data_IF_599464260991
#
_entry.id   IF_599464260991
#
_cell.length_a   1.000
_cell.length_b   1.000
_cell.length_c   1.000
_cell.angle_alpha   90.00
_cell.angle_beta   90.00
_cell.angle_gamma   90.00
#
_symmetry.space_group_name_H-M   'P 1'
#
loop_
_entity.id
_entity.type
_entity.pdbx_description
1 polymer ?
#
# COMPACT_ATOMS: atom_id res chain seq x y z
N UNK A 1 -29.89 -13.03 -13.85
CA UNK A 1 -28.73 -12.96 -13.77
C UNK A 1 -27.97 -11.98 -12.78
N UNK A 2 -27.07 -13.14 -12.24
CA UNK A 2 -26.08 -12.45 -11.20
C UNK A 2 -24.91 -11.56 -11.88
N UNK A 3 -25.50 -10.31 -11.70
CA UNK A 3 -24.07 -9.57 -11.79
C UNK A 3 -22.31 -9.79 -11.48
N UNK A 4 -21.29 -10.28 -12.14
CA UNK A 4 -20.43 -10.29 -11.48
C UNK A 4 -19.75 -9.24 -10.62
N UNK A 5 -19.13 -9.98 -9.20
CA UNK A 5 -18.40 -8.64 -8.46
C UNK A 5 -17.78 -7.52 -9.52
N UNK A 6 -16.80 -7.46 -10.76
CA UNK A 6 -16.83 -6.75 -11.29
C UNK A 6 -17.61 -5.54 -11.44
N UNK A 7 -18.69 -6.25 -12.41
CA UNK A 7 -19.91 -5.43 -12.79
C UNK A 7 -20.40 -4.80 -11.95
N UNK A 8 -20.63 -5.39 -10.60
CA UNK A 8 -21.34 -4.92 -9.51
C UNK A 8 -20.19 -3.19 -9.08
N UNK A 9 -19.00 -3.62 -8.97
CA UNK A 9 -17.92 -2.39 -8.70
C UNK A 9 -17.95 -1.12 -9.83
N UNK A 10 -17.68 -2.05 -10.73
CA UNK A 10 -17.78 -1.18 -12.19
C UNK A 10 -19.19 -0.19 -11.65
N UNK A 11 -20.27 -0.29 -11.29
CA UNK A 11 -21.36 1.01 -11.34
C UNK A 11 -21.05 2.01 -10.34
N UNK A 12 -20.05 1.45 -9.17
CA UNK A 12 -19.91 2.65 -7.71
C UNK A 12 -18.89 3.80 -8.50
N UNK A 13 -19.30 4.47 -8.75
CA UNK A 13 -18.93 5.74 -9.42
C UNK A 13 -19.08 7.11 -8.74
N UNK A 14 -20.16 7.33 -7.54
CA UNK A 14 -20.32 8.06 -6.93
C UNK A 14 -20.64 7.55 -5.40
N UNK A 15 -20.71 9.02 -4.55
CA UNK A 15 -21.17 8.46 -3.02
C UNK A 15 -22.52 8.01 -3.05
N UNK A 16 -23.44 7.98 -3.91
CA UNK A 16 -24.93 7.78 -3.57
C UNK A 16 -25.37 5.98 -4.26
N UNK A 17 -24.21 5.69 -5.51
CA UNK A 17 -24.22 4.30 -5.65
C UNK A 17 -23.76 3.69 -4.96
N UNK A 18 -22.39 4.20 -3.81
CA UNK A 18 -21.93 3.23 -3.31
C UNK A 18 -22.67 3.13 -1.61
N UNK A 19 -22.99 4.04 -1.33
CA UNK A 19 -24.48 4.13 -0.71
C UNK A 19 -25.35 2.57 -0.52
N UNK A 20 -26.36 2.88 -1.62
CA UNK A 20 -27.23 2.11 -2.74
C UNK A 20 -26.82 0.62 -2.28
N UNK A 21 -25.23 0.52 -2.89
CA UNK A 21 -24.67 -0.96 -3.53
C UNK A 21 -24.12 -1.73 -2.32
N UNK A 22 -23.88 -0.69 -1.23
CA UNK A 22 -23.28 -1.64 0.17
C UNK A 22 -24.51 -1.47 1.26
N UNK A 23 -25.69 -1.01 1.20
CA UNK A 23 -26.83 -0.79 1.95
C UNK A 23 -26.86 -2.29 3.02
N UNK A 24 -27.09 -3.54 1.91
CA UNK A 24 -27.38 -5.13 2.28
C UNK A 24 -26.27 -5.62 3.03
N UNK A 25 -26.44 -5.97 3.96
CA UNK A 25 -24.70 -6.81 4.99
C UNK A 25 -25.20 -8.09 3.80
N UNK A 26 -25.83 -9.16 4.18
CA UNK A 26 -25.84 -9.94 2.96
C UNK A 26 -24.92 -9.94 1.47
N UNK A 27 -25.30 -8.81 1.17
CA UNK A 27 -24.44 -8.85 -0.21
C UNK A 27 -23.38 -7.95 0.11
N UNK A 28 -22.78 -6.80 0.99
CA UNK A 28 -21.52 -7.07 1.36
C UNK A 28 -20.82 -8.02 1.92
N UNK A 29 -21.28 -9.20 2.23
CA UNK A 29 -20.40 -10.20 2.90
C UNK A 29 -20.04 -10.72 1.35
N UNK A 30 -21.21 -11.07 0.46
CA UNK A 30 -20.79 -12.10 -0.68
C UNK A 30 -20.14 -10.98 -1.52
N UNK A 31 -20.29 -9.75 -1.91
CA UNK A 31 -19.12 -8.72 -2.45
C UNK A 31 -17.58 -8.93 -1.48
N UNK A 32 -17.47 -9.43 -0.69
CA UNK A 32 -16.08 -9.40 0.00
C UNK A 32 -16.21 -10.91 0.01
N UNK A 33 -16.79 -11.58 0.53
CA UNK A 33 -16.34 -12.99 -0.19
C UNK A 33 -15.69 -13.27 -1.47
N UNK A 34 -16.58 -13.19 -2.68
CA UNK A 34 -15.82 -13.09 -3.94
C UNK A 34 -14.33 -12.15 -4.29
N UNK A 35 -14.19 -10.83 -3.35
CA UNK A 35 -13.06 -10.20 -3.24
C UNK A 35 -12.00 -11.15 -2.66
N UNK A 36 -12.26 -11.32 -0.97
CA UNK A 36 -11.07 -12.71 -0.57
C UNK A 36 -10.69 -13.63 -1.17
N UNK A 37 -11.90 -14.17 -1.80
CA UNK A 37 -11.73 -15.61 -2.23
C UNK A 37 -11.95 -15.63 -4.07
N UNK A 38 -11.37 -15.25 -5.13
CA UNK A 38 -11.41 -14.78 -6.00
C UNK A 38 -11.60 -16.05 -6.96
N UNK A 39 -11.00 -17.10 -6.54
CA UNK A 39 -10.63 -18.33 -7.12
C UNK A 39 -11.23 -19.48 -6.32
N UNK A 40 -11.65 -19.09 -5.01
CA UNK A 40 -12.58 -20.30 -4.56
C UNK A 40 -11.93 -19.98 -2.78
N UNK A 41 -13.18 -20.68 -2.04
CA UNK A 41 -12.60 -20.42 -0.98
C UNK A 41 -11.11 -21.04 0.01
N UNK A 42 -10.50 -20.80 0.52
CA UNK A 42 -9.10 -21.29 1.25
C UNK A 42 -9.07 -21.35 2.53
N UNK A 43 -9.37 -22.36 3.13
CA UNK A 43 -8.64 -22.20 4.49
C UNK A 43 -7.40 -22.03 5.17
N UNK A 44 -8.18 -20.85 5.79
CA UNK A 44 -6.96 -20.00 6.35
C UNK A 44 -5.71 -20.42 7.49
N UNK A 45 -6.58 -21.75 8.20
CA UNK A 45 -5.59 -22.62 8.71
C UNK A 45 -4.66 -23.77 8.28
N UNK A 46 -5.00 -23.88 7.10
CA UNK A 46 -3.99 -24.97 6.31
C UNK A 46 -3.81 -24.92 4.81
N UNK A 47 -4.55 -23.96 4.42
CA UNK A 47 -4.51 -23.84 2.82
C UNK A 47 -5.21 -24.51 2.13
N UNK A 48 -5.89 -25.83 2.77
CA UNK A 48 -7.18 -26.64 1.88
C UNK A 48 -8.18 -25.92 1.44
N UNK A 49 -8.24 -25.93 -0.49
CA UNK A 49 -9.19 -25.41 -0.80
C UNK A 49 -10.63 -26.04 -0.87
N UNK A 50 -11.06 -27.00 -0.05
CA UNK A 50 -12.21 -27.45 -0.51
C UNK A 50 -13.17 -27.02 1.08
N UNK A 51 -14.18 -26.48 1.00
CA UNK A 51 -14.85 -26.83 2.69
C UNK A 51 -16.06 -26.40 1.76
N UNK A 52 -16.95 -26.97 3.25
CA UNK A 52 -18.75 -27.46 4.00
C UNK A 52 -19.13 -26.12 4.07
N UNK A 53 -20.21 -25.37 3.52
CA UNK A 53 -21.08 -24.62 4.07
C UNK A 53 -21.41 -24.88 5.37
N UNK A 54 -21.59 -24.57 6.72
CA UNK A 54 -22.32 -25.00 7.82
C UNK A 54 -23.93 -24.05 7.75
N UNK A 55 -24.85 -25.02 7.19
CA UNK A 55 -25.80 -24.28 6.85
C UNK A 55 -26.74 -24.59 9.06
N UNK A 56 -27.36 -23.76 9.47
CA UNK A 56 -27.96 -23.76 10.88
C UNK A 56 -29.47 -24.20 10.56
N UNK A 57 -29.22 -25.30 9.62
CA UNK A 57 -30.62 -25.62 9.59
C UNK A 57 -31.30 -26.74 9.48
N UNK A 58 -30.25 -27.86 9.94
CA UNK A 58 -30.73 -29.22 9.68
C UNK A 58 -30.71 -30.07 11.34
N UNK A 59 -29.79 -29.29 12.41
CA UNK A 59 -29.17 -29.76 13.41
C UNK A 59 -30.05 -29.09 14.93
N UNK A 60 -31.06 -28.00 14.70
CA UNK A 60 -31.45 -27.25 15.68
C UNK A 60 -30.32 -26.27 16.64
N UNK A 61 -28.96 -26.08 15.73
CA UNK A 61 -28.22 -25.47 16.68
C UNK A 61 -28.12 -24.04 15.27
N UNK A 62 -28.17 -23.00 15.79
CA UNK A 62 -27.87 -21.91 15.15
C UNK A 62 -26.61 -21.68 14.76
N UNK A 63 -26.11 -22.04 13.63
CA UNK A 63 -24.54 -21.85 13.09
C UNK A 63 -25.25 -20.20 12.40
N UNK A 64 -23.77 -19.76 12.89
CA UNK A 64 -23.54 -18.30 12.21
C UNK A 64 -23.79 -18.53 11.17
N UNK A 65 -24.67 -17.49 10.04
CA UNK A 65 -24.54 -17.42 9.17
C UNK A 65 -23.44 -17.30 8.19
N UNK A 66 -23.29 -18.17 7.06
CA UNK A 66 -21.39 -17.90 6.00
C UNK A 66 -20.76 -18.65 7.07
N UNK A 67 -20.36 -19.65 7.84
CA UNK A 67 -19.60 -20.03 8.37
C UNK A 67 -19.03 -21.38 7.69
N UNK A 68 -17.98 -21.69 7.44
CA UNK A 68 -17.69 -22.69 6.38
C UNK A 68 -16.67 -23.43 7.46
N UNK A 69 -16.55 -25.04 7.25
CA UNK A 69 -15.42 -25.72 7.36
C UNK A 69 -14.44 -26.51 6.54
N UNK A 70 -13.48 -26.35 7.25
CA UNK A 70 -12.64 -26.88 6.29
C UNK A 70 -13.11 -28.46 6.07
N UNK A 71 -12.89 -29.48 4.81
CA UNK A 71 -12.88 -30.43 4.64
C UNK A 71 -11.62 -31.68 4.71
N UNK A 72 -10.72 -30.79 5.21
CA UNK A 72 -9.44 -31.86 5.04
C UNK A 72 -9.77 -32.35 6.88
N UNK A 73 -9.72 -33.83 6.56
CA UNK A 73 -9.70 -34.57 7.62
C UNK A 73 -9.05 -33.93 9.15
N UNK A 74 -7.91 -33.71 8.82
CA UNK A 74 -6.90 -33.28 9.81
C UNK A 74 -7.34 -32.20 10.33
N UNK A 75 -7.84 -31.04 9.24
CA UNK A 75 -7.70 -29.79 9.95
C UNK A 75 -9.42 -28.98 10.59
N UNK A 76 -10.02 -29.90 9.77
CA UNK A 76 -11.85 -29.30 10.01
C UNK A 76 -12.01 -27.98 11.15
N UNK A 77 -11.09 -26.98 10.59
CA UNK A 77 -10.98 -25.52 11.31
C UNK A 77 -12.56 -25.12 10.55
N UNK A 78 -13.15 -24.33 11.62
CA UNK A 78 -14.18 -23.53 11.15
C UNK A 78 -14.38 -22.02 10.89
N UNK A 79 -14.42 -21.33 9.87
CA UNK A 79 -14.11 -20.18 9.14
C UNK A 79 -14.99 -18.89 8.30
N UNK A 80 -14.89 -17.82 8.46
CA UNK A 80 -15.56 -17.03 7.89
C UNK A 80 -14.42 -15.84 6.69
N UNK A 81 -15.11 -15.01 5.73
CA UNK A 81 -14.14 -14.89 5.04
C UNK A 81 -13.36 -13.68 6.31
N UNK A 82 -13.99 -13.25 7.19
CA UNK A 82 -12.94 -11.91 8.06
C UNK A 82 -11.69 -12.77 9.11
N UNK A 83 -11.75 -14.12 8.75
CA UNK A 83 -11.24 -14.78 9.71
C UNK A 83 -9.24 -14.71 8.96
N UNK A 84 -8.82 -14.52 9.99
CA UNK A 84 -7.14 -13.87 9.90
C UNK A 84 -6.96 -12.88 8.45
N UNK A 85 -8.13 -11.92 8.53
CA UNK A 85 -7.80 -10.88 8.09
C UNK A 85 -7.90 -9.90 8.82
N UNK A 86 -7.51 -8.43 8.71
CA UNK A 86 -7.53 -7.22 9.36
C UNK A 86 -9.54 -6.61 10.13
N UNK A 87 -10.17 -7.73 9.38
CA UNK A 87 -11.53 -7.97 9.60
C UNK A 87 -12.01 -8.95 10.80
N UNK A 88 -11.00 -9.41 11.52
CA UNK A 88 -10.93 -10.18 12.42
C UNK A 88 -11.87 -10.06 13.54
N UNK A 89 -12.93 -10.77 13.77
CA UNK A 89 -13.35 -10.47 14.93
C UNK A 89 -14.16 -9.25 14.76
N UNK A 90 -14.56 -8.28 13.97
CA UNK A 90 -14.86 -7.32 13.92
C UNK A 90 -16.25 -7.33 14.16
N UNK A 91 -16.53 -6.36 15.23
CA UNK A 91 -18.25 -5.73 15.52
C UNK A 91 -18.87 -4.41 14.56
N UNK A 92 -18.08 -4.10 13.95
CA UNK A 92 -18.63 -3.12 12.80
C UNK A 92 -19.21 -3.77 11.43
N UNK A 93 -20.31 -3.37 11.08
CA UNK A 93 -21.38 -4.00 10.32
C UNK A 93 -20.16 -3.78 8.83
N UNK A 94 -20.28 -4.54 7.67
CA UNK A 94 -19.56 -4.60 6.64
C UNK A 94 -19.48 -3.64 5.73
N UNK A 95 -20.91 -3.02 5.81
CA UNK A 95 -21.11 -1.92 5.04
C UNK A 95 -20.51 -0.77 5.32
N UNK A 96 -20.51 -0.63 6.63
CA UNK A 96 -19.69 0.71 7.40
C UNK A 96 -18.14 0.33 6.69
N UNK A 97 -17.65 -0.87 6.47
CA UNK A 97 -16.22 -1.25 6.60
C UNK A 97 -15.85 -0.53 4.80
N UNK A 98 -16.80 -1.89 4.02
CA UNK A 98 -16.54 -1.00 2.47
C UNK A 98 -17.29 0.36 2.08
N UNK A 99 -17.52 1.35 2.57
CA UNK A 99 -17.67 2.35 2.83
C UNK A 99 -16.79 3.21 3.08
N UNK A 100 -16.44 2.93 4.37
CA UNK A 100 -15.05 3.79 4.50
C UNK A 100 -13.99 3.47 3.82
N UNK A 101 -13.58 2.48 3.29
CA UNK A 101 -12.71 1.46 2.43
C UNK A 101 -12.71 2.09 0.72
N UNK A 102 -13.96 2.34 0.29
CA UNK A 102 -14.21 2.87 -0.95
C UNK A 102 -13.94 4.88 -0.73
N UNK A 103 -14.32 5.24 0.59
CA UNK A 103 -14.29 6.46 0.91
C UNK A 103 -12.64 7.08 1.10
N UNK A 104 -11.40 5.96 1.77
CA UNK A 104 -10.12 6.25 1.55
C UNK A 104 -9.48 6.17 0.33
N UNK A 105 -10.14 4.85 -0.22
CA UNK A 105 -9.82 4.42 -2.33
C UNK A 105 -10.08 6.07 -3.06
N UNK A 106 -11.08 6.65 -2.63
CA UNK A 106 -11.76 8.10 -3.44
C UNK A 106 -11.11 9.19 -3.00
N UNK A 107 -9.97 9.49 -2.56
CA UNK A 107 -8.78 10.01 -1.98
C UNK A 107 -7.93 10.14 -2.82
N UNK A 108 -7.29 11.23 -3.57
CA UNK A 108 -5.68 10.86 -4.05
C UNK A 108 -4.83 11.19 -3.08
N UNK A 109 -4.72 11.68 -1.94
CA UNK A 109 -3.70 11.78 -0.94
C UNK A 109 -4.16 11.29 0.65
N UNK A 110 -5.33 10.52 0.67
CA UNK A 110 -5.67 10.20 1.59
C UNK A 110 -7.15 10.91 2.84
N UNK A 111 -7.60 10.37 3.48
CA UNK A 111 -8.20 10.84 4.34
C UNK A 111 -8.04 10.57 5.49
N UNK A 112 -8.48 11.90 6.39
CA UNK A 112 -7.92 11.64 8.13
C UNK A 112 -8.75 10.82 8.66
N UNK A 113 -7.98 10.19 9.59
CA UNK A 113 -9.23 9.34 10.50
C UNK A 113 -10.09 9.97 11.12
N UNK A 114 -10.48 11.75 11.80
CA UNK A 114 -11.34 12.40 11.86
C UNK A 114 -12.25 12.54 11.10
N UNK A 115 -11.76 12.71 9.58
CA UNK A 115 -12.81 13.24 8.45
C UNK A 115 -13.38 11.78 7.89
N UNK A 116 -12.77 11.11 8.36
CA UNK A 116 -13.19 9.61 7.63
C UNK A 116 -14.39 9.01 9.00
N UNK A 117 -14.45 8.99 10.38
CA UNK A 117 -14.86 8.95 11.43
C UNK A 117 -16.42 10.04 11.48
N UNK A 118 -16.34 10.90 11.17
CA UNK A 118 -17.69 12.02 10.70
C UNK A 118 -17.99 11.44 10.03
N UNK A 119 -17.58 11.08 8.38
CA UNK A 119 -18.17 10.87 7.06
C UNK A 119 -19.32 9.58 7.36
N UNK A 120 -18.32 8.66 8.70
CA UNK A 120 -19.01 6.96 8.65
C UNK A 120 -20.20 7.43 9.81
N UNK A 121 -19.90 7.81 10.70
CA UNK A 121 -21.02 8.44 12.04
C UNK A 121 -20.01 7.07 12.75
N UNK A 122 -18.64 7.21 12.89
CA UNK A 122 -18.13 5.99 13.94
C UNK A 122 -16.93 7.08 14.56
N UNK A 123 -16.55 6.32 15.70
CA UNK A 123 -15.51 7.11 16.21
C UNK A 123 -14.24 7.31 15.60
N UNK A 124 -13.21 8.01 15.95
CA UNK A 124 -11.99 8.20 15.34
C UNK A 124 -11.19 7.31 15.70
N UNK A 125 -11.24 6.51 16.52
CA UNK A 125 -10.42 5.56 16.96
C UNK A 125 -10.85 4.37 16.08
N UNK A 126 -12.11 4.04 15.64
CA UNK A 126 -12.77 3.16 14.79
C UNK A 126 -11.88 3.55 13.30
N UNK A 127 -12.39 4.38 12.90
CA UNK A 127 -11.91 5.04 11.59
C UNK A 127 -10.79 5.06 11.39
N UNK A 128 -9.73 5.33 12.24
CA UNK A 128 -8.27 4.96 12.44
C UNK A 128 -7.68 3.66 12.18
N UNK A 129 -8.73 2.64 12.77
CA UNK A 129 -8.08 1.13 12.78
C UNK A 129 -8.39 0.63 11.07
N UNK A 130 -9.59 1.52 10.43
CA UNK A 130 -9.97 0.96 9.08
C UNK A 130 -8.88 1.49 7.96
N UNK A 131 -8.57 3.01 8.57
CA UNK A 131 -6.87 3.16 8.03
C UNK A 131 -6.06 2.18 8.22
N UNK A 132 -5.47 1.78 8.90
CA UNK A 132 -4.55 0.70 9.15
C UNK A 132 -4.58 -0.73 8.28
N UNK A 133 -6.20 -1.10 8.38
CA UNK A 133 -6.77 -2.24 7.83
C UNK A 133 -5.96 -2.03 6.25
N UNK A 134 -6.22 -0.64 5.49
CA UNK A 134 -6.17 -0.42 4.26
C UNK A 134 -4.49 -1.14 4.05
N UNK A 135 -3.56 0.33 4.89
CA UNK A 135 -2.29 -0.09 5.07
C UNK A 135 -1.71 -1.49 4.75
N UNK A 136 -2.35 -2.18 6.16
CA UNK A 136 -1.85 -3.53 5.65
C UNK A 136 -2.66 -4.83 4.66
N UNK A 137 -3.57 -4.61 4.32
CA UNK A 137 -3.59 -5.35 3.17
C UNK A 137 -3.30 -4.63 1.94
N UNK A 138 -2.61 -3.63 1.71
CA UNK A 138 -1.70 -3.54 0.67
C UNK A 138 -0.45 -3.27 0.41
N UNK A 139 0.01 -3.79 1.84
CA UNK A 139 1.13 -4.40 1.63
C UNK A 139 1.65 -4.93 0.35
N UNK A 140 2.91 -5.51 0.22
CA UNK A 140 3.07 -5.96 -0.94
C UNK A 140 4.77 -6.38 -1.04
N UNK A 141 5.23 -7.57 -1.47
CA UNK A 141 5.97 -8.45 -0.23
C UNK A 141 7.23 -9.00 -1.92
N UNK A 142 6.37 -8.85 -3.46
CA UNK A 142 7.25 -9.18 -4.42
C UNK A 142 8.00 -8.19 -4.84
N UNK A 143 9.02 -8.48 -5.05
CA UNK A 143 10.69 -7.51 -5.30
C UNK A 143 9.70 -7.20 -6.45
N UNK A 144 10.64 -5.97 -6.90
CA UNK A 144 10.51 -4.76 -8.62
C UNK A 144 11.45 -5.67 -9.00
N UNK A 145 11.32 -5.85 -10.20
CA UNK A 145 12.04 -6.18 -11.49
C UNK A 145 12.16 -4.56 -12.50
N UNK A 146 12.53 -5.41 -14.12
CA UNK A 146 12.87 -4.63 -14.98
C UNK A 146 14.01 -3.26 -14.74
N UNK A 147 13.18 -2.41 -15.35
CA UNK A 147 14.36 -0.62 -14.23
C UNK A 147 13.65 -0.32 -13.64
N UNK A 148 13.95 0.11 -12.12
CA UNK A 148 13.88 0.60 -11.30
C UNK A 148 14.77 1.56 -10.80
N UNK A 149 14.17 2.78 -10.20
CA UNK A 149 14.42 3.97 -10.17
C UNK A 149 14.89 4.02 -8.31
N UNK A 150 15.26 4.38 -7.94
CA UNK A 150 15.88 4.61 -6.16
C UNK A 150 16.57 5.66 -6.05
N UNK A 151 15.72 6.52 -4.87
CA UNK A 151 16.09 7.59 -4.12
C UNK A 151 16.09 7.59 -3.09
N UNK A 152 16.42 8.51 -1.82
CA UNK A 152 16.48 8.50 -0.62
C UNK A 152 15.53 10.05 -0.11
N UNK A 153 15.08 9.59 0.63
CA UNK A 153 14.33 11.19 1.58
C UNK A 153 14.46 11.05 3.12
N UNK A 154 13.94 12.39 3.24
CA UNK A 154 13.85 12.72 5.11
C UNK A 154 12.82 13.08 5.29
N UNK A 155 11.56 12.33 6.27
CA UNK A 155 10.75 12.57 6.43
C UNK A 155 10.59 13.21 8.25
N UNK A 156 9.71 14.03 8.78
CA UNK A 156 10.06 14.53 9.86
C UNK A 156 9.99 15.90 9.76
N UNK A 157 9.22 16.17 10.94
CA UNK A 157 10.01 17.91 11.21
C UNK A 157 11.99 18.29 11.13
N UNK A 158 12.06 19.34 11.63
CA UNK A 158 13.05 20.06 12.19
C UNK A 158 12.97 20.12 13.41
N UNK A 159 14.66 19.52 14.26
CA UNK A 159 14.62 19.17 15.84
C UNK A 159 14.63 20.27 16.06
N UNK A 160 13.38 20.47 16.99
CA UNK A 160 13.35 21.36 18.27
C UNK A 160 14.34 21.35 18.83
N UNK A 161 14.44 22.34 19.67
CA UNK A 161 15.84 22.29 20.60
C UNK A 161 15.40 22.48 22.00
N UNK A 162 15.47 20.63 22.33
CA UNK A 162 15.23 20.62 24.07
C UNK A 162 16.01 20.57 24.59
N UNK A 163 15.72 21.57 26.17
CA UNK A 163 16.83 22.44 26.92
C UNK A 163 17.53 20.70 27.85
N UNK A 164 16.77 19.71 27.85
CA UNK A 164 16.63 19.28 28.56
C UNK A 164 17.45 17.60 28.00
N UNK A 165 17.96 17.89 26.79
CA UNK A 165 19.02 17.08 25.67
C UNK A 165 19.72 17.81 24.91
N UNK A 166 21.24 16.91 24.91
CA UNK A 166 22.39 17.57 24.20
C UNK A 166 21.88 17.76 23.13
N UNK A 167 21.75 18.77 21.50
CA UNK A 167 22.08 18.98 20.46
C UNK A 167 22.55 17.78 19.81
N UNK A 168 21.95 17.23 18.59
CA UNK A 168 22.40 16.52 18.29
C UNK A 168 23.81 16.85 17.44
N UNK A 169 25.00 15.88 17.63
CA UNK A 169 25.77 15.89 17.44
C UNK A 169 26.50 16.61 15.92
N UNK A 170 27.34 17.30 15.17
CA UNK A 170 27.79 17.39 14.22
C UNK A 170 28.24 16.80 13.10
N UNK A 171 27.08 16.29 12.05
CA UNK A 171 27.25 15.48 10.94
C UNK A 171 28.44 15.81 10.26
N UNK A 172 28.32 15.44 8.94
CA UNK A 172 29.68 15.10 7.83
C UNK A 172 29.46 16.82 7.54
N UNK A 173 30.68 17.60 7.35
CA UNK A 173 31.11 18.53 6.94
C UNK A 173 30.50 19.95 8.13
N UNK A 174 30.18 19.58 8.96
CA UNK A 174 30.27 20.76 10.57
C UNK A 174 28.42 21.10 10.36
N UNK A 175 27.22 20.24 9.76
CA UNK A 175 26.13 20.43 9.84
C UNK A 175 25.72 19.77 11.00
N UNK A 176 24.43 20.10 11.08
CA UNK A 176 23.84 19.36 12.49
C UNK A 176 23.30 18.12 12.16
N UNK A 177 23.81 17.31 13.04
CA UNK A 177 22.98 15.53 12.99
C UNK A 177 21.57 15.96 12.53
N UNK A 178 20.95 15.34 11.27
CA UNK A 178 19.43 15.66 11.39
C UNK A 178 18.76 14.15 11.86
N UNK A 179 17.29 14.74 12.55
CA UNK A 179 17.14 13.76 13.78
C UNK A 179 16.02 13.14 12.37
N UNK A 180 15.61 13.51 11.57
CA UNK A 180 14.51 13.69 10.85
C UNK A 180 15.14 11.90 10.12
N UNK A 181 13.92 11.27 10.17
CA UNK A 181 13.84 9.71 9.53
C UNK A 181 14.04 9.63 8.25
N UNK A 182 15.41 8.90 7.84
CA UNK A 182 15.55 8.54 6.28
C UNK A 182 14.66 7.20 6.40
N UNK A 183 14.52 7.43 4.48
CA UNK A 183 13.62 6.66 4.04
C UNK A 183 13.96 6.57 2.66
N UNK A 184 14.15 5.42 2.03
CA UNK A 184 14.50 4.99 1.00
C UNK A 184 12.96 4.34 0.20
N UNK A 185 13.31 5.11 -1.49
CA UNK A 185 12.41 4.74 -2.34
C UNK A 185 12.69 3.85 -3.45
N UNK A 186 12.16 3.08 -3.49
CA UNK A 186 12.07 2.00 -4.95
C UNK A 186 10.76 2.52 -6.21
N UNK A 187 10.94 2.76 -7.48
CA UNK A 187 9.62 3.02 -8.38
C UNK A 187 10.57 2.00 -9.26
N UNK A 188 9.61 1.06 -10.16
CA UNK A 188 9.87 0.69 -11.08
C UNK A 188 9.00 1.06 -12.52
N UNK A 189 9.94 1.64 -13.49
CA UNK A 189 9.62 2.00 -14.64
C UNK A 189 8.66 1.31 -15.43
N UNK A 190 7.52 1.77 -16.08
CA UNK A 190 6.40 0.95 -16.47
C UNK A 190 7.42 0.13 -17.80
N UNK A 191 7.40 -0.93 -17.95
CA UNK A 191 7.96 -2.03 -18.81
C UNK A 191 7.94 -1.64 -20.54
N UNK A 192 6.52 -1.12 -20.75
CA UNK A 192 6.07 -0.66 -21.90
C UNK A 192 4.71 0.79 -21.79
N UNK A 193 4.88 1.44 -22.83
CA UNK A 193 3.86 2.43 -22.66
C UNK A 193 1.86 2.24 -23.01
N UNK A 194 1.69 0.77 -22.98
CA UNK A 194 0.48 0.62 -23.99
C UNK A 194 -0.54 1.05 -23.37
N UNK A 195 -1.53 1.34 -23.61
CA UNK A 195 -2.73 1.75 -23.06
C UNK A 195 -3.63 0.78 -22.49
N UNK A 196 -3.79 1.05 -20.79
CA UNK A 196 -4.06 -0.60 -20.19
C UNK A 196 -2.46 -0.64 -19.08
N UNK A 197 -2.02 -0.32 -19.56
CA UNK A 197 -0.27 -0.50 -18.92
C UNK A 197 -0.94 0.29 -16.93
N UNK A 198 -0.40 -0.70 -16.34
CA UNK A 198 -0.06 -0.55 -14.94
C UNK A 198 1.20 0.39 -14.60
N UNK A 199 1.24 1.56 -14.02
CA UNK A 199 2.33 2.44 -13.08
C UNK A 199 3.45 1.36 -12.62
N UNK A 200 3.14 0.02 -12.09
CA UNK A 200 3.84 -0.77 -11.03
C UNK A 200 3.64 -0.38 -9.99
N UNK A 201 4.45 -0.82 -9.21
CA UNK A 201 4.16 -1.05 -7.04
C UNK A 201 5.29 -0.39 -6.83
N UNK A 202 4.95 0.56 -6.13
CA UNK A 202 6.29 1.64 -5.41
C UNK A 202 6.39 0.76 -4.07
N UNK A 203 7.83 0.69 -3.71
CA UNK A 203 8.26 0.37 -2.50
C UNK A 203 8.74 1.84 -1.98
N UNK A 204 8.70 1.41 -0.56
CA UNK A 204 9.57 2.63 0.34
C UNK A 204 9.27 2.31 1.90
N UNK A 205 10.77 2.37 2.20
CA UNK A 205 11.05 1.92 3.40
C UNK A 205 11.64 2.45 4.37
N UNK A 206 11.77 2.73 5.71
CA UNK A 206 12.31 3.34 6.71
C UNK A 206 13.53 2.31 7.36
N UNK A 207 15.31 3.24 7.10
CA UNK A 207 16.11 2.99 7.07
C UNK A 207 16.37 4.08 8.29
N UNK A 208 17.86 2.79 8.99
CA UNK A 208 18.05 3.44 10.48
C UNK A 208 18.83 4.53 10.12
N UNK A 209 19.95 4.39 9.47
CA UNK A 209 21.04 5.05 9.01
C UNK A 209 21.20 5.28 7.73
N UNK A 210 21.85 5.93 7.04
CA UNK A 210 22.52 6.05 5.84
C UNK A 210 23.92 5.24 5.41
N UNK A 211 23.79 4.04 6.41
CA UNK A 211 24.96 3.16 6.18
C UNK A 211 24.65 2.35 4.77
N UNK A 212 25.61 1.93 4.12
CA UNK A 212 25.17 0.60 3.11
C UNK A 212 24.73 -0.64 3.57
N UNK A 213 24.76 -0.74 4.71
CA UNK A 213 24.04 -2.09 4.95
C UNK A 213 22.90 -1.78 5.20
N UNK A 214 22.38 -0.71 5.99
CA UNK A 214 20.75 -0.51 5.99
C UNK A 214 20.17 -0.30 4.38
N UNK A 215 20.64 0.40 3.64
CA UNK A 215 20.32 0.65 2.33
C UNK A 215 20.94 -1.10 1.25
N UNK A 216 21.40 -1.95 1.74
CA UNK A 216 21.33 -2.99 1.52
C UNK A 216 20.26 -4.16 1.60
N UNK A 217 20.24 -4.12 3.07
CA UNK A 217 18.49 -4.33 3.68
C UNK A 217 17.63 -4.39 3.10
N UNK A 218 17.30 -3.43 2.83
CA UNK A 218 16.16 -2.53 1.91
C UNK A 218 15.90 -2.61 0.50
N UNK A 219 17.21 -2.59 -0.29
CA UNK A 219 17.28 -2.88 -1.49
C UNK A 219 17.04 -4.13 -2.00
N UNK A 220 17.83 -5.39 -1.44
CA UNK A 220 17.63 -6.55 -1.45
C UNK A 220 16.73 -7.58 -1.25
N UNK A 221 15.22 -6.64 -0.14
CA UNK A 221 13.94 -7.44 -0.13
C UNK A 221 13.22 -6.60 -1.18
N UNK A 222 13.91 -5.42 -1.71
CA UNK A 222 12.36 -4.69 -2.57
C UNK A 222 12.95 -4.84 -3.60
N UNK A 223 13.72 -5.89 -4.69
CA UNK A 223 14.29 -5.34 -5.68
C UNK A 223 15.29 -6.53 -5.82
N UNK A 224 15.05 -7.32 -7.34
CA UNK A 224 15.80 -8.15 -8.07
C UNK A 224 16.78 -8.03 -8.20
N UNK A 225 17.60 -8.99 -8.07
CA UNK A 225 19.17 -8.89 -8.82
C UNK A 225 19.06 -8.46 -10.35
N UNK A 226 18.26 -9.60 -11.11
CA UNK A 226 18.06 -9.11 -12.00
C UNK A 226 17.74 -7.44 -12.72
N UNK A 227 17.09 -6.57 -12.15
CA UNK A 227 17.10 -5.67 -12.00
C UNK A 227 17.97 -4.28 -12.70
N UNK A 228 17.48 -3.78 -13.59
CA UNK A 228 18.73 -2.09 -13.52
C UNK A 228 18.34 -1.39 -12.85
N UNK A 229 18.79 -0.76 -11.95
CA UNK A 229 18.85 0.34 -10.93
C UNK A 229 19.12 1.85 -11.57
N UNK A 230 18.37 2.83 -11.48
CA UNK A 230 18.87 3.52 -11.91
C UNK A 230 19.08 4.99 -10.13
N UNK A 231 20.11 5.47 -10.32
CA UNK A 231 19.97 6.34 -8.82
C UNK A 231 20.59 7.50 -9.14
N UNK A 232 20.89 8.00 -7.90
CA UNK A 232 21.48 9.10 -8.01
C UNK A 232 23.22 9.00 -7.56
N UNK A 233 24.28 10.06 -7.14
CA UNK A 233 25.47 9.88 -7.03
C UNK A 233 26.30 9.60 -5.73
N UNK A 234 24.71 9.19 -4.58
CA UNK A 234 24.81 8.44 -3.01
C UNK A 234 25.82 7.62 -3.09
N UNK A 235 26.72 7.31 -2.64
CA UNK A 235 27.73 6.56 -2.45
C UNK A 235 27.78 5.05 -2.33
N UNK A 236 26.41 4.64 -1.53
CA UNK A 236 25.81 3.59 -1.04
C UNK A 236 24.98 2.69 -1.81
N UNK A 237 24.11 3.92 -2.84
CA UNK A 237 23.80 3.02 -4.52
C UNK A 237 24.42 2.91 -5.20
N UNK A 238 25.84 3.73 -5.42
CA UNK A 238 26.85 3.33 -6.27
C UNK A 238 28.06 1.77 -6.04
N UNK A 239 27.84 1.71 -4.51
CA UNK A 239 28.46 0.62 -4.18
C UNK A 239 27.45 -0.57 -4.36
N UNK A 240 26.72 -0.69 -4.24
CA UNK A 240 25.31 -2.05 -3.81
C UNK A 240 24.73 -2.10 -5.82
N UNK A 241 24.96 -1.08 -6.56
CA UNK A 241 24.69 -1.30 -7.51
C UNK A 241 25.38 -2.13 -8.55
N UNK A 242 26.33 -2.65 -7.84
CA UNK A 242 27.42 -3.89 -8.38
C UNK A 242 26.64 -5.19 -8.53
N UNK A 243 25.87 -4.87 -7.22
CA UNK A 243 24.77 -6.64 -7.17
C UNK A 243 23.72 -6.57 -8.18
N UNK A 244 23.80 -5.63 -8.60
CA UNK A 244 22.47 -5.55 -9.69
C UNK A 244 22.66 -6.08 -11.41
N UNK A 245 21.64 -6.39 -12.16
CA UNK A 245 22.26 -6.97 -13.59
C UNK A 245 22.77 -5.71 -14.02
N UNK A 246 22.47 -4.31 -13.81
CA UNK A 246 22.99 -2.90 -14.36
C UNK A 246 22.95 -1.91 -13.42
N UNK A 247 23.53 -0.95 -13.28
CA UNK A 247 23.63 0.66 -12.78
C UNK A 247 23.93 1.59 -13.21
N UNK A 248 22.91 2.03 -13.43
CA UNK A 248 23.28 4.03 -13.54
C UNK A 248 22.95 5.02 -12.89
N UNK A 249 24.16 6.00 -13.34
CA UNK A 249 23.57 7.39 -12.36
C UNK A 249 23.65 8.68 -13.18
N UNK A 250 22.30 9.39 -12.31
CA UNK A 250 23.05 11.03 -12.74
C UNK A 250 22.99 11.86 -11.73
N UNK A 251 24.43 12.65 -11.92
CA UNK A 251 25.11 13.68 -11.42
C UNK A 251 24.27 15.24 -11.41
N UNK A 252 23.92 15.10 -9.92
CA UNK A 252 22.90 16.03 -9.87
C UNK A 252 23.76 17.73 -9.34
N UNK A 253 25.21 17.15 -8.89
CA UNK A 253 26.07 17.94 -8.50
C UNK A 253 26.21 18.72 -9.70
N UNK A 254 26.65 18.25 -10.86
CA UNK A 254 27.19 18.71 -12.25
C UNK A 254 25.67 19.36 -12.95
N UNK A 255 24.49 19.53 -12.19
CA UNK A 255 22.90 19.63 -13.01
C UNK A 255 23.04 18.94 -13.82
N UNK A 256 23.20 17.42 -13.51
CA UNK A 256 22.54 16.79 -14.62
C UNK A 256 21.68 15.96 -13.87
N UNK A 257 20.58 16.19 -14.69
CA UNK A 257 19.07 15.47 -14.06
C UNK A 257 18.53 14.21 -15.16
N UNK A 258 18.73 14.51 -16.42
CA UNK A 258 18.71 13.33 -17.15
C UNK A 258 19.36 13.19 -18.06
N UNK A 259 19.97 11.44 -18.76
CA UNK A 259 20.97 11.38 -19.89
C UNK A 259 20.38 9.87 -20.57
N UNK A 260 19.56 11.35 -21.43
CA UNK A 260 18.85 9.47 -22.23
C UNK A 260 17.67 9.45 -21.58
N UNK A 261 17.87 7.65 -21.51
CA UNK A 261 16.91 7.06 -20.26
C UNK A 261 17.41 6.82 -18.98
N UNK A 262 18.40 7.83 -18.34
CA UNK A 262 19.11 7.47 -17.46
C UNK A 262 18.78 8.25 -16.70
N UNK A 263 17.58 8.41 -15.73
CA UNK A 263 16.72 9.51 -14.42
C UNK A 263 16.13 8.86 -13.35
N UNK A 264 15.67 9.65 -12.37
CA UNK A 264 15.02 9.26 -11.21
C UNK A 264 13.47 10.08 -10.97
N UNK A 265 13.30 10.69 -12.23
CA UNK A 265 11.85 11.71 -11.87
C UNK A 265 11.25 10.49 -11.44
N UNK A 266 10.67 9.58 -11.24
CA UNK A 266 9.72 8.90 -10.68
C UNK A 266 9.89 8.90 -9.44
N UNK A 267 11.03 8.36 -8.74
CA UNK A 267 11.23 7.95 -7.26
C UNK A 267 11.34 9.44 -6.71
N UNK A 268 12.04 10.66 -7.14
CA UNK A 268 11.63 11.99 -6.84
C UNK A 268 9.94 12.33 -6.46
N UNK A 269 9.52 11.75 -7.85
CA UNK A 269 8.21 12.68 -8.01
C UNK A 269 7.44 11.62 -6.51
N UNK A 270 7.18 10.48 -6.08
CA UNK A 270 7.24 9.63 -5.26
C UNK A 270 7.35 10.17 -3.98
N UNK A 271 8.78 11.03 -3.48
CA UNK A 271 8.99 11.51 -2.90
C UNK A 271 8.37 12.94 -2.49
N UNK A 272 8.00 13.49 -3.23
CA UNK A 272 7.01 14.98 -3.52
C UNK A 272 5.70 14.37 -2.92
N UNK A 273 5.07 13.18 -3.30
CA UNK A 273 3.97 12.72 -2.57
C UNK A 273 3.78 12.17 -1.44
N UNK A 274 5.24 11.64 -0.95
CA UNK A 274 5.28 11.61 0.30
C UNK A 274 5.04 12.31 1.08
N UNK A 275 5.66 13.41 0.54
CA UNK A 275 5.88 14.77 1.74
C UNK A 275 4.56 15.65 1.68
N UNK A 276 3.68 15.60 0.05
CA UNK A 276 2.85 16.17 0.07
C UNK A 276 1.72 15.52 1.38
N UNK A 277 1.41 14.38 1.30
CA UNK A 277 0.82 13.39 2.14
C UNK A 277 0.88 13.58 3.55
N UNK A 278 2.12 13.45 3.85
CA UNK A 278 2.58 14.00 5.34
C UNK A 278 2.28 15.14 5.75
N UNK A 279 2.68 16.16 5.07
CA UNK A 279 1.90 17.86 5.50
C UNK A 279 0.55 18.28 5.19
N UNK A 280 -0.13 17.31 4.33
CA UNK A 280 -1.50 17.53 4.02
C UNK A 280 -2.76 17.27 4.73
N UNK A 281 -2.11 16.05 5.26
CA UNK A 281 -3.67 14.71 5.63
C UNK A 281 -3.33 13.85 6.90
N UNK A 282 -1.66 13.45 7.04
CA UNK A 282 -2.04 12.83 8.39
C UNK A 282 -0.79 13.68 9.56
N UNK A 283 -0.03 14.78 8.79
CA UNK A 283 0.48 15.70 9.50
C UNK A 283 1.76 15.25 10.38
N UNK A 284 1.90 14.12 10.75
CA UNK A 284 2.88 13.41 11.78
C UNK A 284 2.24 11.90 11.45
N UNK A 285 4.04 11.62 11.35
CA UNK A 285 3.55 9.67 11.26
C UNK A 285 4.60 9.27 12.10
N UNK A 286 4.54 8.65 12.92
CA UNK A 286 5.77 7.64 13.92
C UNK A 286 6.56 7.18 13.08
N UNK A 287 8.02 6.67 13.07
CA UNK A 287 8.66 6.16 12.51
C UNK A 287 8.47 4.72 12.29
N UNK A 288 7.66 3.96 13.33
CA UNK A 288 7.44 2.30 13.93
C UNK A 288 6.16 2.36 12.69
N UNK A 289 5.17 3.13 12.45
CA UNK A 289 4.21 2.86 11.57
C UNK A 289 4.23 3.39 10.27
N UNK A 290 5.02 4.14 9.81
CA UNK A 290 5.93 4.33 8.52
C UNK A 290 5.58 3.73 7.81
N UNK A 291 6.01 2.43 7.60
CA UNK A 291 5.91 1.73 6.26
C UNK A 291 4.70 1.63 6.46
N UNK A 292 3.97 1.28 7.47
CA UNK A 292 2.27 0.97 6.79
C UNK A 292 1.77 2.11 6.01
N UNK A 293 2.30 3.63 6.60
CA UNK A 293 1.94 4.51 6.12
C UNK A 293 2.43 5.02 3.95
N UNK A 294 3.63 4.05 4.00
CA UNK A 294 4.13 4.16 2.72
C UNK A 294 3.81 2.83 1.57
N UNK A 295 3.03 2.08 2.37
CA UNK A 295 2.48 1.36 1.68
C UNK A 295 1.33 1.38 0.92
N UNK A 296 0.25 2.10 2.31
CA UNK A 296 -1.05 3.19 1.40
C UNK A 296 -0.34 4.32 0.51
N UNK A 297 0.83 4.92 0.47
CA UNK A 297 0.55 5.60 -0.66
C UNK A 297 1.25 5.39 -2.00
N UNK A 298 2.39 4.09 -2.00
CA UNK A 298 2.28 3.60 -2.46
C UNK A 298 1.36 2.92 -3.29
N UNK A 299 0.73 2.04 -2.79
CA UNK A 299 -0.50 1.52 -3.60
C UNK A 299 -1.91 2.52 -4.21
N UNK A 300 -1.92 3.98 -3.60
CA UNK A 300 -2.47 4.89 -4.59
C UNK A 300 -1.68 5.62 -5.71
N UNK A 301 -0.20 5.42 -5.41
CA UNK A 301 0.75 5.74 -6.77
C UNK A 301 0.58 4.89 -7.99
N UNK A 302 0.49 3.41 -7.36
CA UNK A 302 0.08 2.32 -8.26
C UNK A 302 -0.86 2.13 -8.86
N UNK A 303 -2.44 2.67 -8.51
CA UNK A 303 -3.75 2.24 -9.00
C UNK A 303 -3.86 3.55 -10.02
N UNK A 304 -2.98 3.23 -10.94
CA UNK A 304 -3.21 4.05 -12.36
C UNK A 304 -2.95 3.31 -13.71
N UNK A 305 -3.76 3.60 -14.84
CA UNK A 305 -3.04 2.44 -15.89
C UNK A 305 -2.96 3.73 -17.29
N UNK A 306 -2.15 3.77 -17.61
CA UNK A 306 -1.65 4.49 -19.29
C UNK A 306 -2.76 4.53 -20.00
N UNK A 307 -3.25 5.79 -20.45
CA UNK A 307 -4.41 5.90 -21.28
C UNK A 307 -3.59 6.40 -22.51
N UNK A 308 -2.41 6.84 -22.80
CA UNK A 308 -2.27 7.04 -23.85
C UNK A 308 -0.99 8.17 -23.63
N UNK A 309 -0.30 8.96 -24.62
CA UNK A 309 0.57 9.67 -24.86
C UNK A 309 0.58 11.24 -25.58
N UNK A 310 0.86 12.00 -24.59
CA UNK A 310 0.63 13.64 -25.52
C UNK A 310 1.86 14.43 -25.58
N UNK A 311 2.11 15.01 -26.74
CA UNK A 311 3.04 15.91 -26.46
C UNK A 311 3.20 16.89 -26.21
N UNK A 312 4.07 17.54 -25.37
CA UNK A 312 4.59 19.08 -24.63
C UNK A 312 5.24 19.47 -24.91
N UNK A 313 5.46 20.49 -24.65
CA UNK A 313 6.66 21.43 -24.68
C UNK A 313 7.44 21.85 -23.08
N UNK A 314 8.44 21.64 -22.88
CA UNK A 314 8.92 22.23 -21.60
C UNK A 314 8.88 23.96 -21.96
N UNK A 315 9.41 24.19 -20.48
CA UNK A 315 9.45 25.58 -20.23
C UNK A 315 10.52 26.35 -21.00
N UNK A 316 11.81 25.65 -21.34
CA UNK A 316 12.69 25.64 -22.45
C UNK A 316 12.44 25.86 -24.10
N UNK A 317 10.68 25.49 -24.29
CA UNK A 317 10.35 25.32 -25.79
C UNK A 317 10.97 23.73 -26.08
N UNK A 318 11.73 22.95 -25.46
CA UNK A 318 12.20 21.07 -25.92
C UNK A 318 10.64 20.78 -26.26
N UNK A 319 10.54 19.67 -26.90
CA UNK A 319 9.48 18.95 -26.80
C UNK A 319 9.48 17.23 -26.21
N UNK A 320 8.84 16.86 -25.81
CA UNK A 320 8.89 15.95 -24.76
C UNK A 320 7.80 15.68 -24.57
N UNK A 321 7.97 13.81 -25.13
CA UNK A 321 6.31 13.14 -24.67
C UNK A 321 5.87 12.67 -23.36
N UNK A 322 4.69 13.03 -23.03
CA UNK A 322 4.15 12.76 -21.81
C UNK A 322 3.40 11.81 -21.40
N UNK A 323 3.62 10.47 -21.03
CA UNK A 323 2.81 9.74 -20.61
C UNK A 323 1.26 10.53 -20.15
N UNK A 324 0.13 9.97 -20.26
CA UNK A 324 -1.18 10.54 -19.71
C UNK A 324 -1.50 8.83 -18.70
N UNK A 325 -2.26 9.28 -17.60
CA UNK A 325 -2.37 8.37 -16.44
C UNK A 325 -3.69 8.54 -16.27
N UNK A 326 -4.98 7.51 -16.20
CA UNK A 326 -6.14 7.71 -15.61
C UNK A 326 -5.74 6.39 -14.35
N UNK A 327 -6.52 7.45 -13.22
CA UNK A 327 -6.89 6.67 -12.19
C UNK A 327 -8.15 5.39 -12.36
N UNK A 328 -7.49 4.40 -11.83
CA UNK A 328 -8.65 2.87 -11.46
C UNK A 328 -9.93 3.24 -10.72
N UNK A 329 -10.99 3.51 -11.12
CA UNK A 329 -12.22 3.88 -10.33
C UNK A 329 -12.23 3.01 -8.84
N UNK A 330 -12.20 3.65 -7.45
CA UNK A 330 -12.42 3.20 -6.16
C UNK A 330 -12.92 2.23 -6.09
N UNK A 331 -13.85 1.91 -6.33
CA UNK A 331 -14.19 0.84 -6.05
C UNK A 331 -13.92 -0.85 -6.83
N UNK A 332 -13.33 -0.55 -8.35
CA UNK A 332 -12.42 -1.51 -8.63
C UNK A 332 -11.27 -1.69 -8.32
N UNK A 333 -10.63 -0.79 -7.17
CA UNK A 333 -9.67 -1.02 -6.29
C UNK A 333 -10.05 -2.20 -5.57
N UNK A 334 -10.95 -1.97 -4.69
CA UNK A 334 -11.09 -3.40 -3.84
C UNK A 334 -10.74 -4.32 -3.89
N UNK A 335 -10.92 -5.28 -5.08
CA UNK A 335 -10.31 -6.67 -4.75
C UNK A 335 -8.86 -6.35 -4.80
N UNK A 336 -8.14 -5.71 -5.09
CA UNK A 336 -7.01 -5.63 -4.90
C UNK A 336 -6.54 -5.66 -3.57
N UNK A 337 -7.03 -4.78 -2.66
CA UNK A 337 -6.83 -4.66 -1.89
C UNK A 337 -7.51 -5.31 -0.89
N UNK A 338 -8.17 -6.92 -1.30
CA UNK A 338 -8.79 -7.70 -0.28
C UNK A 338 -8.29 -9.13 -0.94
N UNK A 339 -7.73 -8.64 -2.06
CA UNK A 339 -6.88 -10.59 -2.89
C UNK A 339 -5.67 -11.01 -1.88
N UNK A 340 -5.24 -9.93 -0.73
CA UNK A 340 -4.25 -10.46 0.02
C UNK A 340 -4.37 -10.06 2.12
N UNK A 341 -6.09 -10.04 2.32
CA UNK A 341 -6.02 -9.80 3.69
C UNK A 341 -5.43 -11.11 3.96
N UNK A 342 -6.43 -12.60 3.92
CA UNK A 342 -5.59 -13.28 4.51
C UNK A 342 -4.38 -13.82 5.09
N UNK A 343 -4.08 -14.09 6.49
CA UNK A 343 -2.78 -13.77 7.01
C UNK A 343 -2.30 -12.58 7.59
N UNK A 344 -3.41 -11.41 7.52
CA UNK A 344 -2.95 -9.70 8.00
C UNK A 344 -3.77 -9.63 8.63
N UNK A 345 -4.09 -10.07 10.23
CA UNK A 345 -4.45 -9.86 11.25
C UNK A 345 -3.82 -9.04 11.95
N UNK A 346 -5.01 -8.19 12.65
CA UNK A 346 -4.33 -7.19 13.28
C UNK A 346 -5.37 -6.76 14.91
N UNK A 347 -4.70 -6.55 15.77
CA UNK A 347 -4.72 -6.35 16.93
C UNK A 347 -4.95 -4.95 17.43
N UNK A 348 -5.14 -4.45 18.25
CA UNK A 348 -4.82 -3.23 19.07
C UNK A 348 -4.11 -3.50 20.21
N UNK A 349 -3.06 -2.61 20.56
CA UNK A 349 -2.35 -2.67 21.48
C UNK A 349 -2.70 -1.92 22.84
N UNK A 350 -2.47 -2.13 24.39
CA UNK A 350 -3.07 -1.74 25.40
C UNK A 350 -2.72 -0.37 25.11
N UNK A 351 -1.50 0.14 24.84
CA UNK A 351 -0.95 1.48 24.45
C UNK A 351 -2.16 2.87 23.32
N UNK A 352 -3.11 1.78 22.77
CA UNK A 352 -3.67 2.79 21.52
C UNK A 352 -3.12 2.08 19.91
N UNK A 353 -1.82 1.52 19.89
CA UNK A 353 -1.30 1.55 18.38
C UNK A 353 -1.50 0.14 17.98
N UNK A 354 -1.05 -0.44 17.07
CA UNK A 354 -1.74 -2.01 16.21
C UNK A 354 -0.44 -2.74 16.22
N UNK A 355 -0.68 -4.25 16.64
CA UNK A 355 0.20 -4.95 16.73
C UNK A 355 -0.45 -5.93 15.08
N UNK A 356 0.71 -6.01 14.25
CA UNK A 356 0.27 -6.91 13.45
C UNK A 356 0.64 -8.99 13.57
N UNK A 357 -0.78 -9.59 13.92
CA UNK A 357 -0.28 -10.92 14.41
C UNK A 357 0.55 -11.95 13.51
N UNK A 358 -0.10 -11.63 12.42
CA UNK A 358 1.20 -11.85 11.07
C UNK A 358 1.34 -10.85 9.85
N UNK A 359 2.73 -10.79 9.63
CA UNK A 359 3.28 -9.54 8.25
C UNK A 359 3.23 -10.33 7.43
N UNK A 360 2.94 -11.85 7.15
CA UNK A 360 2.76 -12.41 5.92
C UNK A 360 1.70 -12.75 5.13
N UNK A 361 0.73 -12.52 4.10
CA UNK A 361 0.00 -13.34 3.34
C UNK A 361 -0.12 -15.09 3.52
N UNK A 362 -0.58 -15.51 4.29
CA UNK A 362 -0.64 -16.91 4.40
C UNK A 362 -0.11 -18.06 3.06
N UNK A 363 -1.39 -17.86 2.35
CA UNK A 363 -1.91 -18.14 1.20
C UNK A 363 -2.27 -17.08 0.21
N UNK A 364 -1.62 -16.71 -1.41
CA UNK A 364 -1.46 -15.84 -1.87
C UNK A 364 -0.34 -16.03 -2.76
#
# INVERSE_FOLDING_TARGET
>A
MDLSVREVLARITTVPDMVRTFQDEGRCRLLLEAMVWPDGRICPACGYRRSIALTGRESGRRARPWLYQCSSGTCRFQFTVTIRTPLHATKLPLRVWLSGLWLMLQSDKGISSIRLAEALGVSQPTAWRMGHALRVMVGREQALDGVVEIDGLYVGGKPRRDPNYSPPGRGRKGQPKTQKTPVLVAVPRPPNVSVGASSGEVRAAVIEDLSESEADRVLTEAVEPSAHLMSDEWKAFVSLGSAFAAHDTVHHKAREYARGPVHINSAEGFNDRIRRTVSGVFHHISPHLADLYFNEIGFRWSQRIITGQAPRRTRKGRPVTKTLWARIPPALQLPAVFRFAIGRDMRRTKAGGIDLVSKVAVFG
#
